data_IF_037825223777
#
_entry.id   IF_037825223777
#
_cell.length_a   1.000
_cell.length_b   1.000
_cell.length_c   1.000
_cell.angle_alpha   90.00
_cell.angle_beta   90.00
_cell.angle_gamma   90.00
#
_symmetry.space_group_name_H-M   'P 1'
#
loop_
_entity.id
_entity.type
_entity.pdbx_description
1 polymer ?
#
# COMPACT_ATOMS: atom_id res chain seq x y z
N UNK A 1 -26.78 -5.05 29.54
CA UNK A 1 -25.00 -4.85 28.41
C UNK A 1 -25.45 -5.51 27.26
N UNK A 2 -26.12 -4.76 26.44
CA UNK A 2 -26.08 -4.76 25.10
C UNK A 2 -24.55 -5.57 23.92
N UNK A 3 -24.59 -6.49 24.44
CA UNK A 3 -23.39 -7.51 23.42
C UNK A 3 -23.79 -7.30 22.25
N UNK A 4 -23.37 -5.83 21.41
CA UNK A 4 -23.36 -6.14 20.15
C UNK A 4 -22.20 -6.64 19.51
N UNK A 5 -21.84 -7.58 18.74
CA UNK A 5 -20.26 -8.71 18.73
C UNK A 5 -20.38 -8.16 17.11
N UNK A 6 -19.73 -7.03 16.79
CA UNK A 6 -19.48 -7.17 14.88
C UNK A 6 -19.06 -8.03 14.30
N UNK A 7 -19.26 -8.69 13.04
CA UNK A 7 -18.96 -9.69 12.59
C UNK A 7 -18.08 -9.36 11.62
N UNK A 8 -16.88 -9.67 11.58
CA UNK A 8 -15.87 -9.44 10.56
C UNK A 8 -15.38 -10.58 9.70
N UNK A 9 -15.35 -9.84 8.51
CA UNK A 9 -15.09 -11.07 7.38
C UNK A 9 -13.91 -10.35 7.30
N UNK A 10 -12.61 -11.53 6.36
CA UNK A 10 -11.60 -11.16 6.09
C UNK A 10 -11.27 -11.92 4.83
N UNK A 11 -11.15 -10.95 3.68
CA UNK A 11 -10.95 -11.62 2.24
C UNK A 11 -9.42 -10.77 1.90
N UNK A 12 -9.01 -11.19 1.81
CA UNK A 12 -7.02 -10.66 1.20
C UNK A 12 -6.45 -11.87 0.52
N UNK A 13 -4.84 -11.78 0.18
CA UNK A 13 -4.32 -12.70 -0.11
C UNK A 13 -3.65 -13.31 1.05
N UNK A 14 -3.77 -12.68 2.33
CA UNK A 14 -2.77 -13.30 3.54
C UNK A 14 -4.30 -13.11 5.06
N UNK A 15 -5.35 -14.06 4.61
CA UNK A 15 -5.91 -14.03 5.29
C UNK A 15 -5.81 -14.53 6.59
N UNK A 16 -4.68 -15.32 6.61
CA UNK A 16 -4.53 -16.46 7.86
C UNK A 16 -3.85 -15.15 9.28
N UNK A 17 -2.43 -14.21 8.08
CA UNK A 17 -2.16 -13.27 8.64
C UNK A 17 -2.97 -12.56 9.45
N UNK A 18 -3.88 -12.04 8.61
CA UNK A 18 -4.68 -10.78 9.03
C UNK A 18 -5.36 -11.56 10.44
N UNK A 19 -5.83 -12.84 9.83
CA UNK A 19 -6.98 -13.20 11.25
C UNK A 19 -5.47 -13.60 12.68
N UNK A 20 -4.68 -13.59 12.42
CA UNK A 20 -3.66 -13.94 14.22
C UNK A 20 -3.42 -12.55 13.94
N UNK A 21 -3.22 -11.63 13.86
CA UNK A 21 -3.12 -10.00 13.84
C UNK A 21 -4.39 -10.04 14.53
N UNK A 22 -5.31 -10.00 14.42
CA UNK A 22 -6.78 -9.61 15.02
C UNK A 22 -6.78 -10.68 15.92
N UNK A 23 -7.06 -11.35 16.33
CA UNK A 23 -6.62 -12.41 17.36
C UNK A 23 -5.62 -12.02 18.33
N UNK A 24 -5.00 -11.69 18.27
CA UNK A 24 -3.90 -11.38 19.10
C UNK A 24 -4.13 -9.57 19.56
N UNK A 25 -5.00 -8.99 19.36
CA UNK A 25 -5.98 -8.31 19.58
C UNK A 25 -6.82 -8.18 20.92
N UNK A 26 -7.47 -7.63 22.21
CA UNK A 26 -7.95 -8.13 22.75
C UNK A 26 -9.15 -7.06 22.48
N UNK A 27 -10.17 -7.62 21.66
CA UNK A 27 -11.46 -7.04 20.54
C UNK A 27 -12.79 -7.67 21.08
N UNK A 28 -12.83 -7.91 21.98
CA UNK A 28 -14.50 -8.15 22.69
C UNK A 28 -15.70 -8.33 21.99
N UNK A 29 -15.80 -7.39 21.50
CA UNK A 29 -16.95 -6.79 20.35
C UNK A 29 -16.60 -7.15 18.80
N UNK A 30 -16.08 -8.05 18.36
CA UNK A 30 -15.64 -8.64 17.39
C UNK A 30 -15.13 -9.91 17.14
N UNK A 31 -16.01 -10.04 16.46
CA UNK A 31 -15.99 -12.13 15.81
C UNK A 31 -15.94 -12.24 14.68
N UNK A 32 -14.47 -12.91 14.27
CA UNK A 32 -14.48 -13.44 12.71
C UNK A 32 -15.44 -14.49 12.67
N UNK A 33 -15.96 -14.04 11.19
CA UNK A 33 -16.70 -14.83 10.72
C UNK A 33 -16.62 -15.31 9.44
N UNK A 34 -16.74 -16.77 8.62
CA UNK A 34 -16.80 -16.90 7.76
C UNK A 34 -17.86 -17.27 6.68
N UNK A 35 -19.19 -17.03 7.33
CA UNK A 35 -20.17 -16.28 6.19
C UNK A 35 -20.19 -15.19 5.84
N UNK A 36 -20.34 -14.56 4.34
CA UNK A 36 -20.16 -13.39 4.17
C UNK A 36 -21.70 -12.96 4.52
N UNK A 37 -22.63 -13.65 4.28
CA UNK A 37 -24.11 -13.22 4.89
C UNK A 37 -24.25 -12.45 5.74
N UNK A 38 -23.73 -12.81 6.96
CA UNK A 38 -23.56 -12.29 8.63
C UNK A 38 -22.74 -11.06 8.41
N UNK A 39 -21.56 -11.19 7.54
CA UNK A 39 -20.40 -9.58 7.69
C UNK A 39 -21.28 -8.41 8.07
N UNK A 40 -20.81 -7.35 8.69
CA UNK A 40 -20.95 -6.25 8.87
C UNK A 40 -19.89 -5.69 8.79
N UNK A 41 -18.92 -5.83 8.83
CA UNK A 41 -17.22 -5.22 8.78
C UNK A 41 -16.30 -6.05 7.72
N UNK A 42 -15.80 -5.68 6.67
CA UNK A 42 -14.95 -6.62 5.77
C UNK A 42 -13.46 -5.88 5.64
N UNK A 43 -12.60 -6.44 6.65
CA UNK A 43 -11.38 -6.04 5.66
C UNK A 43 -10.87 -6.89 4.63
N UNK A 44 -10.28 -6.02 3.50
CA UNK A 44 -10.51 -6.67 2.37
C UNK A 44 -9.27 -6.03 1.51
N UNK A 45 -8.86 -6.88 0.77
CA UNK A 45 -8.51 -6.06 -0.87
C UNK A 45 -9.39 -5.92 -1.98
N UNK A 46 -8.94 -4.99 -2.37
CA UNK A 46 -9.84 -4.20 -3.41
C UNK A 46 -10.62 -5.11 -4.68
N UNK A 47 -9.67 -5.53 -5.01
CA UNK A 47 -9.80 -6.77 -6.76
C UNK A 47 -10.65 -7.52 -6.28
N UNK A 48 -10.28 -8.34 -4.37
CA UNK A 48 -10.80 -9.40 -4.28
C UNK A 48 -12.53 -9.48 -4.34
N UNK A 49 -12.73 -8.17 -3.20
CA UNK A 49 -14.35 -8.07 -2.63
C UNK A 49 -14.92 -6.94 -3.67
N UNK A 50 -14.61 -6.60 -4.84
CA UNK A 50 -14.96 -5.88 -5.67
C UNK A 50 -15.96 -6.69 -6.39
N UNK A 51 -15.71 -8.00 -6.92
CA UNK A 51 -16.18 -9.04 -7.45
C UNK A 51 -17.50 -9.87 -6.55
N UNK A 52 -17.20 -9.76 -5.02
CA UNK A 52 -18.06 -9.95 -4.42
C UNK A 52 -18.92 -9.69 -3.29
N UNK A 53 -19.16 -8.44 -3.68
CA UNK A 53 -19.99 -7.26 -2.85
C UNK A 53 -21.34 -7.71 -1.93
N UNK A 54 -21.80 -8.43 -3.83
CA UNK A 54 -23.31 -9.03 -3.24
C UNK A 54 -23.30 -10.17 -2.30
N UNK A 55 -22.53 -10.86 -1.89
CA UNK A 55 -22.55 -11.81 -1.25
C UNK A 55 -22.95 -11.03 0.51
N UNK A 56 -22.18 -9.89 0.72
CA UNK A 56 -22.73 -9.34 1.93
C UNK A 56 -23.54 -8.42 2.05
N UNK A 57 -24.77 -9.48 2.49
CA UNK A 57 -26.48 -8.91 2.85
C UNK A 57 -26.39 -7.49 3.88
N UNK A 58 -25.25 -7.97 4.91
CA UNK A 58 -25.51 -7.12 5.78
C UNK A 58 -24.17 -6.56 6.22
N UNK A 59 -23.62 -6.12 5.23
CA UNK A 59 -22.76 -5.06 5.34
C UNK A 59 -22.59 -3.48 5.33
N UNK A 60 -21.80 -3.22 6.16
CA UNK A 60 -21.88 -1.20 7.06
C UNK A 60 -20.50 -0.88 6.76
N UNK A 61 -19.61 -1.72 6.97
CA UNK A 61 -18.29 -0.89 6.49
C UNK A 61 -17.04 -2.22 5.81
N UNK A 62 -16.73 -1.29 4.57
CA UNK A 62 -15.30 -2.17 4.18
C UNK A 62 -14.20 -1.16 4.58
N UNK A 63 -13.17 -1.79 5.03
CA UNK A 63 -11.62 -1.15 5.58
C UNK A 63 -10.55 -2.04 4.22
N UNK A 64 -10.64 -1.21 3.14
CA UNK A 64 -9.85 -1.78 2.19
C UNK A 64 -8.01 -1.91 3.16
N UNK A 65 -7.50 -3.06 2.59
CA UNK A 65 -5.96 -2.73 2.54
C UNK A 65 -5.03 -2.31 1.56
N UNK A 66 -5.61 -1.66 0.92
CA UNK A 66 -5.15 -0.95 -0.14
C UNK A 66 -5.06 0.46 -0.01
N UNK A 67 -4.14 1.34 -0.15
CA UNK A 67 -4.61 2.90 -0.38
C UNK A 67 -5.38 3.59 -1.54
N UNK A 68 -4.86 2.38 -2.88
CA UNK A 68 -5.66 2.65 -3.65
C UNK A 68 -7.27 2.01 -3.81
N UNK A 69 -8.59 2.19 -4.00
CA UNK A 69 -9.61 1.89 -3.87
C UNK A 69 -10.65 2.07 -4.99
N UNK A 70 -9.58 2.27 -6.60
CA UNK A 70 -10.27 2.55 -7.58
C UNK A 70 -11.28 1.51 -7.87
N UNK A 71 -10.92 0.48 -7.25
CA UNK A 71 -12.09 -0.75 -8.17
C UNK A 71 -13.22 -1.15 -7.30
N UNK A 72 -13.72 -0.43 -6.07
CA UNK A 72 -14.14 -0.30 -5.13
C UNK A 72 -15.24 1.16 -5.35
N UNK A 73 -15.09 1.88 -6.27
CA UNK A 73 -15.83 3.27 -6.52
C UNK A 73 -15.93 3.29 -7.58
N UNK A 74 -16.14 2.23 -8.74
CA UNK A 74 -16.87 2.51 -9.66
C UNK A 74 -18.35 2.25 -9.57
N UNK A 75 -18.94 3.03 -10.53
CA UNK A 75 -20.25 3.57 -10.67
C UNK A 75 -21.17 2.17 -10.81
N UNK A 76 -20.99 1.04 -10.99
CA UNK A 76 -21.67 0.15 -11.20
C UNK A 76 -21.73 -0.97 -9.89
N UNK A 77 -20.63 -0.99 -9.23
CA UNK A 77 -20.74 -0.95 -7.61
C UNK A 77 -21.75 -0.51 -6.74
N UNK A 78 -22.28 -1.12 -5.37
CA UNK A 78 -23.18 -0.66 -4.36
C UNK A 78 -21.96 0.00 -3.72
N UNK A 79 -22.62 1.32 -3.52
CA UNK A 79 -21.96 2.10 -2.52
C UNK A 79 -22.54 2.30 -1.42
N UNK A 80 -23.31 1.61 -0.71
CA UNK A 80 -24.33 1.94 0.08
C UNK A 80 -23.71 1.23 1.62
N UNK A 81 -22.51 1.59 1.66
CA UNK A 81 -21.47 0.93 3.06
C UNK A 81 -20.18 2.34 3.18
N UNK A 82 -19.75 2.32 4.53
CA UNK A 82 -18.84 3.42 4.62
C UNK A 82 -17.63 2.17 3.97
N UNK A 83 -17.05 3.47 3.46
CA UNK A 83 -15.29 2.42 2.91
C UNK A 83 -14.18 3.37 3.11
N UNK A 84 -13.25 3.13 4.07
CA UNK A 84 -12.28 3.39 4.50
C UNK A 84 -10.66 2.84 3.79
N UNK A 85 -9.63 3.41 3.71
CA UNK A 85 -8.38 2.69 3.31
C UNK A 85 -7.19 3.08 4.30
N UNK A 86 -6.03 2.19 3.56
CA UNK A 86 -4.85 2.68 4.26
C UNK A 86 -4.18 4.01 3.87
N UNK A 87 -3.65 4.33 4.87
CA UNK A 87 -3.52 6.07 4.49
C UNK A 87 -1.64 6.27 5.42
N UNK A 88 -1.00 6.72 4.82
CA UNK A 88 0.17 7.41 5.62
C UNK A 88 0.96 6.56 5.94
N UNK A 89 1.37 5.30 5.61
CA UNK A 89 2.86 3.79 5.93
C UNK A 89 3.05 3.59 4.80
N UNK A 90 2.74 4.20 3.72
CA UNK A 90 3.76 3.73 2.55
C UNK A 90 4.87 4.72 1.87
N UNK A 91 4.68 5.95 2.60
CA UNK A 91 5.70 6.72 2.60
C UNK A 91 7.46 6.47 2.76
N UNK A 92 7.23 5.91 3.24
CA UNK A 92 9.09 4.84 3.93
C UNK A 92 9.06 4.37 2.76
N UNK A 93 8.57 3.02 2.87
CA UNK A 93 8.95 2.12 1.94
C UNK A 93 8.79 2.61 0.16
N UNK A 94 8.28 3.88 -0.31
CA UNK A 94 8.09 3.90 -1.24
C UNK A 94 9.56 5.28 -1.91
N UNK A 95 9.79 6.02 -0.83
CA UNK A 95 10.60 6.86 -0.94
C UNK A 95 11.95 6.01 -1.02
N UNK A 96 12.17 5.06 0.22
CA UNK A 96 13.25 3.92 -0.51
C UNK A 96 13.52 3.43 -1.39
N UNK A 97 12.62 2.57 -2.23
CA UNK A 97 12.64 2.11 -3.80
C UNK A 97 12.59 3.40 -4.83
N UNK A 98 12.26 4.89 -4.61
CA UNK A 98 12.35 5.73 -5.59
C UNK A 98 14.00 5.75 -5.95
N UNK A 99 14.28 6.19 -4.32
CA UNK A 99 15.85 6.64 -4.38
C UNK A 99 17.16 5.59 -4.35
N UNK A 100 16.50 4.24 -4.01
CA UNK A 100 17.25 2.99 -4.87
C UNK A 100 17.72 2.77 -5.96
N UNK A 101 16.40 3.13 -6.57
CA UNK A 101 16.83 3.02 -8.25
C UNK A 101 17.30 4.19 -9.23
N UNK A 102 16.99 5.22 -8.30
CA UNK A 102 17.89 6.51 -8.86
C UNK A 102 18.86 6.41 -8.53
N UNK A 103 19.74 6.42 -7.42
CA UNK A 103 20.49 5.85 -6.97
C UNK A 103 21.30 5.16 -8.11
N UNK A 104 20.95 3.62 -7.90
CA UNK A 104 21.32 2.42 -9.30
C UNK A 104 21.66 2.98 -10.26
N UNK A 105 20.91 4.08 -10.68
CA UNK A 105 20.98 4.79 -12.35
C UNK A 105 21.81 5.63 -12.44
N UNK A 106 21.95 6.79 -11.62
CA UNK A 106 23.26 7.71 -11.55
C UNK A 106 24.46 7.15 -11.67
N UNK A 107 24.10 6.12 -10.38
CA UNK A 107 25.88 5.37 -10.04
C UNK A 107 26.32 4.26 -11.16
N UNK A 108 25.64 4.13 -12.05
CA UNK A 108 25.45 2.77 -12.88
C UNK A 108 25.78 1.68 -12.38
N UNK A 109 24.92 0.72 -11.28
CA UNK A 109 25.13 -0.38 -10.63
C UNK A 109 24.79 -1.33 -11.28
N UNK A 110 23.55 -1.32 -12.48
CA UNK A 110 23.58 -2.23 -13.10
C UNK A 110 25.64 -3.00 -14.54
N UNK A 111 25.76 -1.54 -14.77
CA UNK A 111 26.57 -1.74 -15.52
C UNK A 111 27.98 -2.40 -14.70
N UNK A 112 28.16 -1.39 -13.55
CA UNK A 112 29.18 -2.26 -12.84
C UNK A 112 29.08 -3.51 -12.10
N UNK A 113 27.88 -3.89 -11.87
CA UNK A 113 27.65 -5.64 -11.92
C UNK A 113 28.14 -6.60 -12.86
N UNK A 114 27.16 -5.93 -14.30
CA UNK A 114 28.12 -6.85 -15.62
C UNK A 114 29.71 -6.78 -15.93
N UNK A 115 30.45 -5.42 -15.57
CA UNK A 115 31.89 -5.36 -15.62
C UNK A 115 32.56 -6.36 -14.57
N UNK A 116 32.24 -6.18 -13.24
CA UNK A 116 32.60 -7.27 -12.38
C UNK A 116 32.17 -8.70 -12.41
N UNK A 117 31.11 -9.06 -13.43
CA UNK A 117 30.71 -10.55 -14.20
C UNK A 117 31.65 -11.03 -14.88
N UNK A 118 31.67 -9.58 -15.96
CA UNK A 118 33.02 -9.93 -16.94
C UNK A 118 34.41 -9.69 -16.36
N UNK A 119 35.19 -9.41 -14.99
CA UNK A 119 36.48 -9.30 -14.56
C UNK A 119 36.97 -8.16 -15.23
N UNK A 120 35.92 -7.12 -15.78
CA UNK A 120 36.61 -5.83 -16.44
C UNK A 120 36.71 -4.78 -15.88
N UNK A 121 38.00 -3.80 -15.32
CA UNK A 121 37.80 -3.37 -14.59
C UNK A 121 37.68 -1.85 -15.83
N UNK A 122 36.61 -1.29 -15.96
CA UNK A 122 36.52 -0.22 -16.59
C UNK A 122 35.90 1.37 -16.34
N UNK A 123 36.51 2.00 -15.15
CA UNK A 123 35.52 2.88 -14.52
C UNK A 123 35.20 3.72 -15.37
N UNK A 124 34.23 4.52 -14.60
CA UNK A 124 32.85 5.65 -15.81
C UNK A 124 32.56 6.87 -14.60
N UNK A 125 32.96 7.91 -15.26
CA UNK A 125 32.20 9.13 -14.73
C UNK A 125 30.70 8.93 -14.22
N UNK A 126 30.61 9.61 -13.10
CA UNK A 126 29.08 9.18 -12.69
C UNK A 126 28.60 10.97 -12.43
N UNK A 127 27.15 11.74 -12.00
CA UNK A 127 27.12 12.71 -11.75
C UNK A 127 26.31 12.40 -10.38
N UNK A 128 26.38 13.70 -9.41
CA UNK A 128 25.74 13.51 -8.05
C UNK A 128 24.19 13.40 -8.28
N UNK A 129 23.46 13.36 -7.47
CA UNK A 129 21.89 13.43 -7.25
C UNK A 129 21.49 14.89 -6.69
N UNK A 130 22.66 15.57 -5.68
CA UNK A 130 22.58 16.84 -5.57
C UNK A 130 22.46 18.03 -7.28
N UNK A 131 21.63 18.52 -6.88
CA UNK A 131 21.17 19.43 -7.82
C UNK A 131 20.20 19.06 -8.92
N UNK A 132 19.94 17.58 -9.34
CA UNK A 132 19.27 17.46 -9.63
C UNK A 132 17.37 17.81 -9.69
N UNK A 133 16.61 18.17 -10.34
CA UNK A 133 15.28 18.56 -10.27
C UNK A 133 14.65 16.87 -10.92
N UNK A 134 13.57 16.60 -9.63
CA UNK A 134 12.52 14.70 -9.53
C UNK A 134 11.05 15.99 -9.56
N UNK A 135 10.69 15.61 -10.74
CA UNK A 135 9.10 15.69 -10.73
C UNK A 135 8.62 15.05 -10.11
N UNK A 136 7.25 15.34 -9.21
CA UNK A 136 6.71 14.31 -8.24
C UNK A 136 5.04 14.45 -8.65
N UNK A 137 4.60 13.77 -9.09
CA UNK A 137 3.21 13.90 -9.74
C UNK A 137 2.00 13.48 -8.34
N UNK A 138 1.51 14.65 -8.08
CA UNK A 138 0.94 14.34 -6.96
C UNK A 138 1.83 14.74 -5.60
N UNK A 139 0.69 15.16 -4.54
CA UNK A 139 1.29 16.39 -3.04
C UNK A 139 0.94 15.09 -1.89
N UNK A 140 0.17 14.17 -2.41
CA UNK A 140 -0.36 13.27 -1.07
C UNK A 140 0.48 12.92 -0.47
N UNK A 141 0.35 12.12 1.11
CA UNK A 141 1.14 11.33 1.73
C UNK A 141 2.44 10.91 1.32
N UNK A 142 2.17 10.09 0.08
CA UNK A 142 3.80 9.23 -0.48
C UNK A 142 4.05 10.51 -0.74
N UNK A 143 3.61 11.10 -1.93
CA UNK A 143 4.78 12.73 -2.84
C UNK A 143 5.64 13.29 -1.72
N UNK A 144 4.62 14.08 -0.55
CA UNK A 144 5.04 14.74 0.48
C UNK A 144 6.53 13.64 0.93
N UNK A 145 6.34 12.68 1.17
CA UNK A 145 7.44 11.90 2.04
C UNK A 145 8.24 11.93 1.32
N UNK A 146 8.60 11.57 -0.36
CA UNK A 146 9.37 11.16 -1.08
C UNK A 146 10.08 12.59 -1.26
N UNK A 147 9.31 14.10 -1.45
CA UNK A 147 10.14 15.35 -1.68
C UNK A 147 10.81 15.46 -0.45
N UNK A 148 10.83 15.33 0.70
CA UNK A 148 11.33 15.75 2.21
C UNK A 148 12.32 14.69 2.11
N UNK A 149 12.04 13.36 1.55
CA UNK A 149 13.44 12.49 1.89
C UNK A 149 14.83 12.57 0.62
N UNK A 150 14.01 12.99 -0.56
CA UNK A 150 14.68 13.55 -2.05
C UNK A 150 15.73 14.67 -1.74
N UNK A 151 14.76 15.46 -0.80
CA UNK A 151 15.86 16.96 -0.18
C UNK A 151 16.93 16.62 0.44
N UNK A 152 17.35 15.57 1.30
CA UNK A 152 18.69 15.04 1.76
C UNK A 152 19.97 15.12 1.29
N UNK A 153 19.29 14.40 -0.51
CA UNK A 153 20.22 14.11 -1.33
C UNK A 153 20.02 15.46 -2.09
N UNK A 154 19.97 16.47 -1.65
CA UNK A 154 20.37 18.13 -2.27
C UNK A 154 19.37 17.72 -3.61
N UNK A 155 18.52 17.19 -3.98
CA UNK A 155 17.79 16.59 -5.27
C UNK A 155 16.51 17.90 -4.44
N UNK A 156 16.08 18.65 -6.09
CA UNK A 156 14.76 19.80 -6.01
C UNK A 156 13.70 18.62 -6.46
N UNK A 157 12.53 19.59 -5.92
CA UNK A 157 11.37 18.70 -6.09
C UNK A 157 10.25 19.72 -6.67
N UNK A 158 9.56 19.67 -7.64
CA UNK A 158 8.76 20.14 -7.99
C UNK A 158 7.40 19.60 -8.56
#
# INVERSE_FOLDING_TARGET
>A
MNNFTNKLYILTEHDDTYTQLILNQDLPDLEITQNPELAEVVLASPPLIAERLDEFKQLDWVHSTYAGINKLTQPDLRQDYTLTNVKGIFGPAIAEYVLGYTISHFRHFPHYHQQQAEKNWHPQLYTSLAGKTMVILGTGSIGSHLAKTAAAFGIYTI
#
